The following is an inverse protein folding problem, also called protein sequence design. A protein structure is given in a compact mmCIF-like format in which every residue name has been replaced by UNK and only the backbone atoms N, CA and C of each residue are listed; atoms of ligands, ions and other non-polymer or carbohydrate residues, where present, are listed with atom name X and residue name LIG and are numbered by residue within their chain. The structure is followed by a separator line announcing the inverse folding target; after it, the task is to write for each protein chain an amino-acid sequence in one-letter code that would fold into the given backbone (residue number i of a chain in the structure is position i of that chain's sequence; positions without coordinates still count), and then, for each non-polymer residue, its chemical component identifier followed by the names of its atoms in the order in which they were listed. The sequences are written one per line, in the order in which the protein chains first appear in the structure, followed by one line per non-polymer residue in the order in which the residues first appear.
data_IF_976852049945
#
_entry.id   IF_976852049945
#
_cell.length_a   1.000
_cell.length_b   1.000
_cell.length_c   1.000
_cell.angle_alpha   90.00
_cell.angle_beta   90.00
_cell.angle_gamma   90.00
#
_symmetry.space_group_name_H-M   'P 1'
#
loop_
_entity.id
_entity.type
_entity.pdbx_description
1 polymer ?
#
# COMPACT_ATOMS: atom_id res chain seq x y z
N UNK A 1 16.53 4.74 19.16
CA UNK A 1 15.84 5.74 17.95
C UNK A 1 16.46 5.61 16.16
N UNK A 2 15.96 5.89 15.36
CA UNK A 2 15.84 5.81 13.94
C UNK A 2 16.03 7.27 13.74
N UNK A 3 17.26 7.62 13.51
CA UNK A 3 17.46 9.00 13.00
C UNK A 3 17.16 9.57 11.73
N UNK A 4 15.82 10.18 12.00
CA UNK A 4 15.81 10.47 10.27
C UNK A 4 16.11 11.59 10.13
N UNK A 5 17.47 11.47 9.30
CA UNK A 5 18.29 12.82 8.40
C UNK A 5 17.46 13.51 7.72
N UNK A 6 16.86 15.11 7.84
CA UNK A 6 16.68 15.78 7.67
C UNK A 6 16.24 16.13 6.38
N UNK A 7 15.10 15.56 5.64
CA UNK A 7 14.22 15.59 4.23
C UNK A 7 12.49 15.95 5.13
N UNK A 8 12.28 16.80 4.22
CA UNK A 8 10.53 16.89 4.59
C UNK A 8 10.07 15.92 4.39
N UNK A 9 8.53 15.65 5.38
CA UNK A 9 8.03 14.23 5.02
C UNK A 9 7.71 13.82 4.03
N UNK A 10 8.50 12.74 3.17
CA UNK A 10 8.89 11.67 2.53
C UNK A 10 6.88 10.96 2.79
N UNK A 11 6.02 11.13 2.07
CA UNK A 11 4.77 10.48 1.79
C UNK A 11 5.21 8.96 2.40
N UNK A 12 4.16 8.46 3.40
CA UNK A 12 3.92 7.11 3.15
C UNK A 12 3.32 6.45 2.63
N UNK A 13 3.77 4.60 2.16
CA UNK A 13 2.86 4.18 1.28
C UNK A 13 2.73 2.68 2.31
N UNK A 14 1.71 2.46 2.22
CA UNK A 14 1.24 1.04 2.79
C UNK A 14 0.66 0.45 1.73
N UNK A 15 0.97 -1.19 1.66
CA UNK A 15 0.60 -1.87 0.96
C UNK A 15 -0.26 -3.15 1.74
N UNK A 16 -1.33 -3.52 1.30
CA UNK A 16 -2.60 -4.73 2.09
C UNK A 16 -2.67 -5.68 1.12
N UNK A 17 -3.54 -6.70 1.87
CA UNK A 17 -4.22 -7.32 0.99
C UNK A 17 -5.29 -8.49 1.53
N UNK A 18 -5.76 -7.83 2.72
CA UNK A 18 -6.37 -8.55 3.43
C UNK A 18 -7.01 -7.49 4.88
N UNK A 19 -8.05 -8.25 5.58
CA UNK A 19 -8.81 -7.00 6.16
C UNK A 19 -7.90 -6.38 7.47
N UNK A 20 -6.87 -7.41 7.95
CA UNK A 20 -5.94 -7.09 8.93
C UNK A 20 -5.15 -6.12 8.26
N UNK A 21 -5.19 -5.70 7.36
CA UNK A 21 -3.84 -4.68 7.13
C UNK A 21 -4.55 -3.26 7.32
N UNK A 22 -6.08 -3.00 7.33
CA UNK A 22 -6.97 -1.90 7.41
C UNK A 22 -6.80 -0.80 8.07
N UNK A 23 -5.88 -1.32 9.65
CA UNK A 23 -5.75 -0.06 10.59
C UNK A 23 -4.47 0.19 10.25
N UNK A 24 -2.93 -0.23 9.55
CA UNK A 24 -2.13 0.56 8.52
C UNK A 24 -2.41 1.45 7.79
N UNK A 25 -3.51 0.77 6.70
CA UNK A 25 -3.90 1.55 5.61
C UNK A 25 -4.65 3.07 5.82
N UNK A 26 -4.64 2.83 7.29
CA UNK A 26 -5.81 4.35 7.75
C UNK A 26 -5.26 5.30 7.84
N UNK A 27 -3.61 5.01 7.48
CA UNK A 27 -2.48 5.65 9.03
C UNK A 27 -1.18 6.17 7.72
N UNK A 28 -1.35 6.39 6.55
CA UNK A 28 -0.67 6.09 5.85
C UNK A 28 -1.46 6.73 4.67
N UNK A 29 -0.45 8.06 4.14
CA UNK A 29 -0.89 9.58 2.75
C UNK A 29 -1.35 8.80 1.92
N UNK A 30 -0.76 7.15 1.66
CA UNK A 30 -0.71 6.44 -0.18
C UNK A 30 -1.66 4.88 0.36
N UNK A 31 -2.49 4.74 0.67
CA UNK A 31 -2.98 3.42 0.84
C UNK A 31 -3.10 2.38 -0.29
N UNK A 32 -2.25 1.61 -0.75
CA UNK A 32 -2.85 0.44 -2.00
C UNK A 32 -2.79 -1.14 -1.16
N UNK A 33 -3.89 -1.69 -2.24
CA UNK A 33 -4.20 -2.97 -1.87
C UNK A 33 -3.56 -3.76 -2.87
N UNK A 34 -3.10 -5.14 -2.94
CA UNK A 34 -3.04 -5.87 -3.74
C UNK A 34 -4.27 -6.93 -4.00
N UNK A 35 -3.90 -7.82 -5.32
CA UNK A 35 -5.11 -8.36 -5.14
C UNK A 35 -4.70 -9.95 -4.20
N UNK A 36 -5.60 -11.09 -3.91
CA UNK A 36 -5.62 -11.85 -3.10
C UNK A 36 -5.34 -13.10 -4.45
N UNK A 37 -4.06 -14.31 -3.74
CA UNK A 37 -4.06 -15.19 -5.02
C UNK A 37 -5.51 -15.46 -5.67
N UNK A 38 -6.82 -15.27 -5.66
CA UNK A 38 -7.54 -15.68 -6.71
C UNK A 38 -8.49 -14.76 -7.25
N UNK A 39 -6.77 -13.30 -7.55
CA UNK A 39 -7.53 -12.16 -8.09
C UNK A 39 -8.52 -11.29 -7.49
N UNK A 40 -9.50 -11.31 -6.70
CA UNK A 40 -10.31 -10.84 -5.60
C UNK A 40 -9.65 -9.71 -4.74
N UNK A 41 -10.22 -8.56 -4.45
CA UNK A 41 -9.46 -7.78 -3.75
C UNK A 41 -10.29 -7.90 -2.48
N UNK A 42 -9.64 -7.41 -1.19
CA UNK A 42 -10.39 -7.63 0.09
C UNK A 42 -11.26 -6.15 -0.01
N UNK A 43 -12.56 -6.52 0.70
CA UNK A 43 -13.55 -5.47 0.34
C UNK A 43 -13.40 -4.06 1.72
N UNK A 44 -12.53 -3.47 1.08
CA UNK A 44 -11.65 -2.56 2.07
C UNK A 44 -12.02 -1.03 1.01
N UNK A 45 -12.94 -0.14 1.65
CA UNK A 45 -12.99 1.22 0.96
C UNK A 45 -12.48 2.54 2.27
N UNK A 46 -10.88 2.75 1.37
CA UNK A 46 -10.93 4.00 1.71
C UNK A 46 -10.43 5.04 1.07
N UNK A 47 -10.73 6.73 1.92
CA UNK A 47 -10.07 7.79 0.94
C UNK A 47 -8.51 7.32 -0.15
N UNK A 48 -8.58 7.30 -1.51
CA UNK A 48 -7.23 7.54 -2.06
C UNK A 48 -6.92 6.03 -2.45
N UNK A 49 -7.57 5.09 -1.70
CA UNK A 49 -7.18 3.76 -2.11
C UNK A 49 -6.65 3.10 -3.34
N UNK A 50 -5.37 2.54 -3.91
CA UNK A 50 -5.00 2.52 -5.04
C UNK A 50 -5.60 1.03 -5.41
N UNK A 51 -5.88 0.03 -6.00
CA UNK A 51 -6.01 -0.94 -6.55
C UNK A 51 -4.61 -1.45 -7.58
N UNK A 52 -3.64 -2.22 -6.70
CA UNK A 52 -2.25 -2.97 -7.74
C UNK A 52 -2.52 -3.31 -9.08
N UNK A 53 -3.48 -3.73 -8.98
CA UNK A 53 -3.56 -4.72 -10.13
C UNK A 53 -2.98 -6.21 -10.42
N UNK A 54 -2.07 -6.64 -9.15
CA UNK A 54 -1.40 -8.41 -9.14
C UNK A 54 -1.90 -8.60 -7.55
N UNK A 55 -1.38 -9.81 -7.89
CA UNK A 55 -1.42 -10.12 -6.51
C UNK A 55 0.22 -10.35 -5.54
N UNK A 56 0.14 -10.43 -4.56
CA UNK A 56 1.38 -11.40 -3.91
C UNK A 56 2.44 -10.03 -4.25
N UNK A 57 3.95 -10.65 -4.75
CA UNK A 57 5.21 -10.07 -5.21
C UNK A 57 4.74 -8.96 -6.29
N UNK A 58 4.55 -9.68 -7.16
CA UNK A 58 4.16 -8.45 -8.33
C UNK A 58 3.05 -7.55 -8.36
N UNK A 59 2.04 -7.58 -7.10
CA UNK A 59 1.26 -6.24 -7.20
C UNK A 59 2.40 -5.80 -5.90
N UNK A 60 3.25 -5.92 -5.17
CA UNK A 60 4.23 -5.01 -4.68
C UNK A 60 5.07 -4.19 -5.40
N UNK A 61 5.61 -5.23 -6.17
CA UNK A 61 6.48 -4.37 -7.30
C UNK A 61 6.39 -3.83 -8.53
N UNK A 62 4.99 -3.96 -8.45
CA UNK A 62 3.85 -2.48 -9.57
C UNK A 62 3.77 -1.51 -8.49
N UNK A 63 3.63 -1.62 -7.40
CA UNK A 63 3.43 -0.33 -6.30
C UNK A 63 4.75 0.63 -6.46
N UNK A 64 6.04 -0.46 -6.22
CA UNK A 64 7.53 0.36 -6.03
C UNK A 64 7.37 1.10 -7.28
N UNK A 65 7.78 0.29 -8.18
CA UNK A 65 7.94 0.44 -9.56
C UNK A 65 6.86 2.19 -10.29
N UNK A 66 5.73 2.26 -9.89
CA UNK A 66 4.78 3.20 -10.08
C UNK A 66 4.43 4.53 -8.91
N UNK A 67 4.93 4.49 -7.66
CA UNK A 67 4.40 4.98 -6.45
C UNK A 67 5.64 5.19 -6.00
N UNK A 68 6.59 5.03 -6.08
CA UNK A 68 8.06 4.96 -5.17
C UNK A 68 9.33 5.62 -5.83
N UNK A 69 10.01 4.91 -7.22
CA UNK A 69 10.35 5.33 -7.81
C UNK A 69 10.23 6.25 -8.92
#
# INVERSE_FOLDING_TARGET
AYNLKNGGFDKSIGIGDSMNDLEMLKQVDIPVIVAKKNGTYENIQLPGLIKAGAAGPEGWNKVVLNYIL
#
